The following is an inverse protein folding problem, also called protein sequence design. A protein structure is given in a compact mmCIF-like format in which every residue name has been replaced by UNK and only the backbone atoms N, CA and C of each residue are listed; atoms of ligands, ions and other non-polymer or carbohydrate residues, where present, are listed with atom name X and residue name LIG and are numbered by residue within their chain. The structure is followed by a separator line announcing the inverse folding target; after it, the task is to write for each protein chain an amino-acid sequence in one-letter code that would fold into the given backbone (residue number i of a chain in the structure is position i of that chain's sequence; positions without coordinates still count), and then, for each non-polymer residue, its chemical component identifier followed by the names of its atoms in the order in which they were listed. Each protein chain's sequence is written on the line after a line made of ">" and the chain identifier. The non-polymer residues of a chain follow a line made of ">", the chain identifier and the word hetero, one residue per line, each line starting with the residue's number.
data_IF_041515235557
#
_entry.id   IF_041515235557
#
_cell.length_a   1.000
_cell.length_b   1.000
_cell.length_c   1.000
_cell.angle_alpha   90.00
_cell.angle_beta   90.00
_cell.angle_gamma   90.00
#
_symmetry.space_group_name_H-M   'P 1'
#
loop_
_entity.id
_entity.type
_entity.pdbx_description
1 polymer ?
#
# COMPACT_ATOMS: atom_id res chain seq x y z
N UNK A 1 -22.58 -23.81 -21.39
CA UNK A 1 -22.67 -23.18 -20.32
C UNK A 1 -21.54 -22.17 -20.54
N UNK A 2 -22.42 -20.91 -20.04
CA UNK A 2 -21.77 -19.54 -20.05
C UNK A 2 -20.79 -19.31 -19.00
N UNK A 3 -19.56 -19.51 -18.97
CA UNK A 3 -18.09 -19.32 -18.41
C UNK A 3 -18.19 -18.31 -17.16
N UNK A 4 -18.24 -16.51 -18.17
CA UNK A 4 -18.20 -15.90 -17.48
C UNK A 4 -19.32 -15.49 -16.69
N UNK A 5 -20.95 -15.93 -16.91
CA UNK A 5 -21.69 -15.86 -16.08
C UNK A 5 -21.22 -17.35 -14.75
N UNK A 6 -21.15 -17.80 -14.69
CA UNK A 6 -20.69 -18.78 -13.89
C UNK A 6 -19.86 -18.79 -12.95
N UNK A 7 -18.76 -18.05 -13.35
CA UNK A 7 -17.37 -17.51 -12.90
C UNK A 7 -18.14 -16.19 -11.76
N UNK A 8 -19.32 -15.41 -12.38
CA UNK A 8 -19.68 -14.11 -11.74
C UNK A 8 -20.55 -15.29 -10.78
N UNK A 9 -21.60 -15.70 -10.71
CA UNK A 9 -22.26 -16.36 -10.25
C UNK A 9 -21.76 -17.32 -8.78
N UNK A 10 -20.53 -17.87 -9.22
CA UNK A 10 -19.46 -18.30 -7.70
C UNK A 10 -18.75 -17.06 -7.25
N UNK A 11 -18.06 -16.26 -7.61
CA UNK A 11 -17.71 -15.26 -6.72
C UNK A 11 -18.86 -14.18 -6.29
N UNK A 12 -20.49 -13.96 -6.27
CA UNK A 12 -21.07 -13.83 -6.05
C UNK A 12 -21.07 -14.80 -4.53
N UNK A 13 -21.36 -15.87 -4.81
CA UNK A 13 -21.76 -17.14 -3.79
C UNK A 13 -20.73 -16.56 -2.61
N UNK A 14 -19.89 -16.55 -2.93
CA UNK A 14 -18.80 -16.50 -1.84
C UNK A 14 -18.70 -15.17 -1.48
N UNK A 15 -19.14 -14.07 -1.97
CA UNK A 15 -18.95 -12.43 -1.83
C UNK A 15 -20.37 -12.67 -0.66
N UNK A 16 -21.34 -13.10 -1.44
CA UNK A 16 -22.60 -12.60 -0.22
C UNK A 16 -22.62 -13.80 0.93
N UNK A 17 -21.90 -14.77 0.70
CA UNK A 17 -22.20 -15.97 1.87
C UNK A 17 -23.02 -17.05 1.84
N UNK A 18 -24.03 -16.96 0.85
CA UNK A 18 -25.20 -18.16 0.89
C UNK A 18 -25.45 -17.66 -0.31
N UNK A 19 -26.12 -19.21 -1.27
CA UNK A 19 -26.41 -19.32 -2.54
C UNK A 19 -27.75 -18.67 -2.79
N UNK A 20 -28.53 -18.11 -1.10
CA UNK A 20 -30.16 -17.59 -1.30
C UNK A 20 -29.50 -16.08 -1.44
N UNK A 21 -27.97 -15.09 -0.72
CA UNK A 21 -28.11 -13.97 -0.61
C UNK A 21 -27.33 -13.67 -2.59
N UNK A 22 -26.94 -14.85 -2.96
CA UNK A 22 -26.40 -14.46 -4.28
C UNK A 22 -27.04 -14.60 -5.63
N UNK A 23 -28.79 -15.34 -4.83
CA UNK A 23 -29.71 -15.53 -6.04
C UNK A 23 -30.10 -14.15 -6.18
N UNK A 24 -30.11 -13.66 -4.62
CA UNK A 24 -30.71 -11.82 -4.72
C UNK A 24 -30.25 -10.68 -5.31
N UNK A 25 -29.10 -11.01 -4.60
CA UNK A 25 -27.74 -9.54 -5.03
C UNK A 25 -27.89 -9.92 -7.04
N UNK A 26 -28.19 -10.98 -7.61
CA UNK A 26 -28.34 -11.36 -9.13
C UNK A 26 -29.90 -11.53 -9.97
N UNK A 27 -31.09 -11.25 -9.01
CA UNK A 27 -32.16 -11.29 -9.77
C UNK A 27 -32.63 -12.53 -10.15
N UNK A 28 -31.54 -13.40 -9.74
CA UNK A 28 -31.92 -15.23 -10.25
C UNK A 28 -32.49 -15.96 -9.02
N UNK A 29 -33.43 -16.89 -9.58
CA UNK A 29 -33.59 -17.89 -8.59
C UNK A 29 -32.39 -18.90 -7.83
N UNK A 30 -32.46 -19.43 -6.82
CA UNK A 30 -31.60 -20.19 -6.23
C UNK A 30 -31.36 -21.39 -7.06
N UNK A 31 -32.39 -21.88 -7.44
CA UNK A 31 -31.88 -23.22 -8.77
C UNK A 31 -31.40 -22.90 -9.54
N UNK A 32 -30.98 -21.16 -10.30
CA UNK A 32 -30.62 -21.01 -11.28
C UNK A 32 -29.22 -21.35 -10.87
N UNK A 33 -28.69 -20.31 -9.73
CA UNK A 33 -27.70 -19.95 -8.92
C UNK A 33 -26.58 -21.39 -8.72
N UNK A 34 -27.34 -22.46 -7.99
CA UNK A 34 -27.47 -23.67 -7.42
C UNK A 34 -26.68 -24.53 -9.35
N UNK A 35 -27.47 -24.53 -10.03
CA UNK A 35 -27.41 -24.97 -11.58
C UNK A 35 -25.84 -24.89 -12.05
N UNK A 36 -25.77 -23.39 -12.00
CA UNK A 36 -24.68 -22.63 -12.27
C UNK A 36 -23.27 -23.22 -11.54
N UNK A 37 -23.22 -22.98 -10.51
CA UNK A 37 -22.15 -23.40 -9.76
C UNK A 37 -21.55 -25.10 -10.02
N UNK A 38 -23.07 -25.38 -9.65
CA UNK A 38 -22.84 -27.59 -10.22
C UNK A 38 -22.16 -27.43 -11.67
N UNK A 39 -22.41 -26.38 -12.63
CA UNK A 39 -21.94 -26.72 -14.14
C UNK A 39 -20.24 -26.21 -13.77
N UNK A 40 -20.35 -25.64 -13.40
CA UNK A 40 -18.70 -24.87 -13.11
C UNK A 40 -18.00 -25.72 -12.73
N UNK A 41 -18.17 -26.79 -11.55
CA UNK A 41 -17.37 -27.62 -10.73
C UNK A 41 -17.29 -28.80 -11.81
N UNK A 42 -18.79 -29.12 -12.18
CA UNK A 42 -18.65 -30.72 -13.01
C UNK A 42 -17.39 -29.91 -14.72
N UNK A 43 -17.41 -28.55 -14.91
CA UNK A 43 -16.70 -28.53 -15.73
C UNK A 43 -14.95 -28.41 -15.62
N UNK A 44 -14.74 -28.26 -14.38
CA UNK A 44 -13.54 -28.25 -13.74
C UNK A 44 -13.06 -29.19 -13.04
N UNK A 45 -13.74 -30.54 -13.03
CA UNK A 45 -13.60 -31.54 -12.43
C UNK A 45 -13.44 -31.26 -11.14
N UNK A 46 -13.60 -30.20 -10.18
CA UNK A 46 -13.35 -30.39 -9.06
C UNK A 46 -14.52 -29.31 -8.26
N UNK A 47 -14.29 -29.66 -6.67
CA UNK A 47 -15.33 -28.83 -6.31
C UNK A 47 -14.95 -27.36 -6.11
N UNK A 48 -15.46 -26.23 -5.70
CA UNK A 48 -14.77 -25.07 -5.74
C UNK A 48 -15.38 -24.89 -3.90
N UNK A 49 -16.55 -25.38 -3.56
CA UNK A 49 -16.98 -25.25 -2.56
C UNK A 49 -17.34 -26.52 -1.31
N UNK A 50 -17.17 -26.15 -0.17
CA UNK A 50 -17.72 -27.51 0.65
C UNK A 50 -19.39 -26.64 1.26
N UNK A 51 -20.10 -28.06 1.10
CA UNK A 51 -21.63 -27.90 1.46
C UNK A 51 -21.61 -28.43 2.64
N UNK A 52 -21.32 -28.10 3.90
CA UNK A 52 -21.61 -28.54 4.81
C UNK A 52 -23.20 -27.81 5.34
N UNK A 53 -23.82 -28.46 6.75
CA UNK A 53 -25.54 -27.87 6.56
C UNK A 53 -25.39 -26.62 7.06
N UNK A 54 -23.83 -26.32 8.06
CA UNK A 54 -24.19 -24.72 8.92
C UNK A 54 -23.09 -24.22 7.96
N UNK A 55 -22.00 -24.51 7.14
CA UNK A 55 -21.22 -23.28 6.74
C UNK A 55 -20.67 -23.65 5.31
N UNK A 56 -20.48 -22.73 4.34
CA UNK A 56 -19.97 -22.80 3.30
C UNK A 56 -18.28 -22.48 3.44
N UNK A 57 -17.80 -23.26 2.91
CA UNK A 57 -16.11 -23.06 2.84
C UNK A 57 -15.94 -23.46 1.48
N UNK A 58 -15.05 -22.42 1.30
CA UNK A 58 -13.61 -23.05 0.03
C UNK A 58 -12.62 -23.72 0.20
N UNK A 59 -12.82 -24.33 -0.70
CA UNK A 59 -12.22 -25.49 -1.04
C UNK A 59 -10.35 -24.89 -1.34
N UNK A 60 -9.29 -25.39 -1.16
CA UNK A 60 -8.41 -24.95 -1.96
C UNK A 60 -8.14 -24.31 -3.38
N UNK A 61 -9.08 -25.20 -4.37
CA UNK A 61 -9.11 -25.16 -5.58
C UNK A 61 -10.20 -24.15 -5.81
N UNK A 62 -11.25 -23.67 -4.89
CA UNK A 62 -12.03 -23.14 -4.85
C UNK A 62 -10.97 -21.43 -4.60
N UNK A 63 -10.21 -21.37 -3.59
CA UNK A 63 -9.65 -20.13 -3.43
C UNK A 63 -9.21 -19.67 -4.77
N UNK A 64 -8.40 -20.52 -4.85
CA UNK A 64 -7.10 -20.42 -6.03
C UNK A 64 -8.10 -20.66 -7.23
N UNK A 65 -9.52 -20.67 -7.76
CA UNK A 65 -10.36 -20.32 -8.76
C UNK A 65 -11.22 -19.13 -8.51
N UNK A 66 -11.22 -19.19 -7.16
CA UNK A 66 -12.12 -17.45 -7.08
C UNK A 66 -11.14 -16.42 -7.17
N UNK A 67 -9.67 -16.43 -6.82
CA UNK A 67 -8.75 -15.09 -7.16
C UNK A 67 -8.75 -15.06 -8.60
N UNK A 68 -8.65 -16.24 -9.68
CA UNK A 68 -8.43 -16.14 -11.11
C UNK A 68 -10.07 -15.45 -11.31
N UNK A 69 -10.90 -15.70 -11.26
CA UNK A 69 -12.26 -15.86 -11.52
C UNK A 69 -12.44 -14.03 -11.05
N UNK A 70 -12.01 -13.40 -9.84
CA UNK A 70 -11.99 -11.90 -9.80
C UNK A 70 -11.21 -11.33 -11.20
N UNK A 71 -9.95 -11.69 -11.40
CA UNK A 71 -8.99 -11.04 -12.31
C UNK A 71 -9.64 -10.98 -13.84
N UNK A 72 -10.05 -11.94 -13.95
CA UNK A 72 -10.51 -12.02 -15.21
C UNK A 72 -12.14 -11.25 -15.36
N UNK A 73 -12.85 -11.14 -14.78
CA UNK A 73 -14.70 -10.25 -14.39
C UNK A 73 -13.83 -8.91 -14.51
N UNK A 74 -12.55 -8.65 -13.46
CA UNK A 74 -12.33 -7.51 -13.78
C UNK A 74 -11.76 -6.84 -14.74
N UNK A 75 -10.81 -7.66 -15.61
CA UNK A 75 -10.45 -7.52 -17.08
C UNK A 75 -11.18 -7.59 -18.05
N UNK A 76 -12.71 -8.52 -17.61
CA UNK A 76 -13.77 -8.21 -18.57
C UNK A 76 -14.32 -6.59 -18.68
N UNK A 77 -15.03 -6.45 -17.57
CA UNK A 77 -15.36 -5.10 -17.02
C UNK A 77 -14.07 -3.76 -17.42
N UNK A 78 -12.94 -3.95 -17.24
CA UNK A 78 -12.31 -2.90 -17.98
C UNK A 78 -11.90 -2.88 -19.40
N UNK A 79 -12.30 -3.83 -20.34
CA UNK A 79 -12.69 -3.84 -21.27
C UNK A 79 -13.58 -3.18 -21.99
N UNK A 80 -14.41 -3.74 -21.54
CA UNK A 80 -16.24 -3.35 -21.95
C UNK A 80 -16.10 -1.70 -21.68
N UNK A 81 -15.61 -0.96 -20.61
CA UNK A 81 -15.41 0.02 -19.69
C UNK A 81 -14.57 1.09 -21.05
N UNK A 82 -13.94 0.48 -21.32
CA UNK A 82 -12.46 0.98 -22.46
C UNK A 82 -13.29 1.04 -24.28
N UNK A 83 -14.31 0.04 -24.11
CA UNK A 83 -15.04 0.37 -25.51
C UNK A 83 -16.03 1.37 -25.79
N UNK A 84 -16.72 1.28 -24.59
CA UNK A 84 -18.12 1.89 -24.22
C UNK A 84 -17.61 3.66 -23.92
N UNK A 85 -16.56 3.73 -23.63
CA UNK A 85 -15.69 5.05 -23.30
C UNK A 85 -15.92 5.84 -24.48
N UNK A 86 -16.89 6.38 -24.87
CA UNK A 86 -17.21 7.84 -25.89
C UNK A 86 -16.36 8.99 -25.04
N UNK A 87 -15.19 8.78 -25.75
CA UNK A 87 -14.16 10.61 -24.73
C UNK A 87 -14.32 10.85 -24.09
N UNK A 88 -13.57 10.36 -22.70
CA UNK A 88 -13.62 11.16 -21.64
C UNK A 88 -13.75 10.76 -20.30
N UNK A 89 -14.57 9.99 -20.34
CA UNK A 89 -15.56 9.67 -19.11
C UNK A 89 -14.81 8.50 -17.79
N UNK A 90 -14.49 9.51 -16.81
CA UNK A 90 -13.44 8.64 -15.96
C UNK A 90 -14.36 8.15 -14.95
N UNK A 91 -14.76 6.91 -14.62
CA UNK A 91 -15.42 6.85 -13.80
C UNK A 91 -15.64 4.72 -13.23
N UNK A 92 -16.00 4.36 -11.89
CA UNK A 92 -15.49 3.35 -11.97
C UNK A 92 -14.72 3.07 -10.62
N UNK A 93 -14.18 1.82 -9.65
CA UNK A 93 -13.53 1.62 -9.14
C UNK A 93 -12.10 1.69 -8.85
N UNK A 94 -10.92 2.64 -8.05
CA UNK A 94 -9.72 2.64 -8.29
C UNK A 94 -9.12 2.18 -6.80
N UNK A 95 -8.80 0.93 -6.72
CA UNK A 95 -7.88 0.48 -5.74
C UNK A 95 -6.76 0.29 -5.63
N UNK A 96 -6.27 1.30 -4.56
CA UNK A 96 -5.11 2.04 -4.02
C UNK A 96 -4.06 1.71 -2.70
N UNK A 97 -3.24 1.86 -3.06
CA UNK A 97 -2.30 1.29 -1.64
C UNK A 97 -0.94 2.29 -1.33
N UNK A 98 -0.77 2.58 -0.01
CA UNK A 98 0.35 3.27 0.42
C UNK A 98 0.78 2.89 1.55
N UNK A 99 2.16 3.30 1.89
CA UNK A 99 2.32 3.01 3.30
C UNK A 99 1.47 4.37 3.93
N UNK A 100 1.66 4.31 5.32
CA UNK A 100 0.38 4.43 6.26
C UNK A 100 0.60 6.04 6.49
N UNK A 101 1.31 6.52 7.05
CA UNK A 101 1.70 7.95 7.08
C UNK A 101 1.70 8.80 5.83
N UNK A 102 2.73 8.47 4.95
CA UNK A 102 2.26 9.19 3.10
C UNK A 102 1.21 8.66 3.03
N UNK A 103 0.49 7.78 2.83
CA UNK A 103 -1.16 7.98 2.47
C UNK A 103 -1.90 8.80 3.43
N UNK A 104 -1.86 9.02 4.64
CA UNK A 104 -2.17 9.86 5.12
C UNK A 104 -2.24 11.21 4.85
N UNK A 105 -1.08 11.50 4.63
CA UNK A 105 -0.41 13.46 4.82
C UNK A 105 -0.66 13.50 3.21
N UNK A 106 -0.31 12.86 2.51
CA UNK A 106 -0.28 13.51 0.74
C UNK A 106 -1.33 12.65 -0.39
N UNK A 107 -0.94 11.24 -0.10
CA UNK A 107 -2.09 11.02 -1.37
C UNK A 107 -3.72 11.27 -0.71
N UNK A 108 -3.80 10.98 -0.02
CA UNK A 108 -5.74 10.90 0.95
C UNK A 108 -6.33 12.42 0.76
N UNK A 109 -5.65 13.90 0.68
CA UNK A 109 -5.92 15.09 0.68
C UNK A 109 -6.15 15.07 -0.76
N UNK A 110 -5.69 14.36 -1.85
CA UNK A 110 -5.09 14.62 -3.06
C UNK A 110 -6.34 13.82 -3.52
N UNK A 111 -6.47 12.48 -3.66
CA UNK A 111 -7.59 11.51 -3.76
C UNK A 111 -9.17 12.36 -3.09
N UNK A 112 -8.98 13.27 -2.45
CA UNK A 112 -10.40 13.48 -1.85
C UNK A 112 -11.14 15.03 -2.45
N UNK A 113 -9.74 15.56 -3.19
CA UNK A 113 -9.85 16.16 -4.73
C UNK A 113 -10.50 15.49 -5.81
N UNK A 114 -9.62 15.04 -6.25
CA UNK A 114 -9.92 13.75 -7.22
C UNK A 114 -11.18 13.47 -7.50
N UNK A 115 -12.11 12.96 -6.03
CA UNK A 115 -13.43 12.59 -6.06
C UNK A 115 -13.97 13.77 -6.59
N UNK A 116 -13.60 14.35 -6.29
CA UNK A 116 -14.74 16.26 -6.27
C UNK A 116 -14.68 16.46 -8.08
N UNK A 117 -13.74 16.15 -8.22
CA UNK A 117 -13.39 16.57 -9.69
C UNK A 117 -13.75 14.97 -10.76
N UNK A 118 -14.12 13.88 -9.98
CA UNK A 118 -14.36 13.17 -10.62
C UNK A 118 -15.53 11.84 -10.41
N UNK A 119 -17.16 12.86 -9.92
CA UNK A 119 -17.87 12.10 -9.18
C UNK A 119 -18.50 10.74 -9.57
N UNK A 120 -18.34 9.93 -10.61
CA UNK A 120 -18.04 8.95 -11.43
C UNK A 120 -17.40 7.71 -10.58
N UNK A 121 -16.24 8.34 -10.26
CA UNK A 121 -15.33 7.75 -9.36
C UNK A 121 -15.73 6.87 -8.01
N UNK A 122 -15.08 6.05 -7.99
CA UNK A 122 -15.09 5.58 -6.50
C UNK A 122 -13.61 4.85 -6.00
N UNK A 123 -13.06 5.14 -4.82
CA UNK A 123 -11.81 5.00 -4.32
C UNK A 123 -12.15 4.07 -3.06
N UNK A 124 -11.34 3.01 -3.24
CA UNK A 124 -10.84 1.95 -2.05
C UNK A 124 -9.13 2.32 -1.62
N UNK A 125 -9.09 3.19 -1.14
CA UNK A 125 -7.62 3.30 -0.06
C UNK A 125 -7.43 2.68 1.04
N UNK A 126 -6.24 1.86 0.80
CA UNK A 126 -5.68 0.79 2.03
C UNK A 126 -4.44 1.09 2.09
N UNK A 127 -4.00 2.19 3.36
CA UNK A 127 -2.84 2.24 3.74
C UNK A 127 -2.37 1.22 4.68
N UNK A 128 -1.04 0.73 4.24
CA UNK A 128 -0.38 -0.26 5.25
C UNK A 128 1.18 0.05 4.77
N UNK A 129 1.73 -0.49 5.81
CA UNK A 129 3.12 -0.28 5.83
C UNK A 129 3.67 -1.37 5.53
N UNK A 130 3.57 -2.55 5.58
CA UNK A 130 3.72 -4.20 5.10
C UNK A 130 3.77 -3.94 3.04
N UNK A 131 4.76 -4.58 2.50
CA UNK A 131 4.76 -4.53 0.85
C UNK A 131 3.58 -5.60 0.67
N UNK A 132 2.41 -5.60 0.09
CA UNK A 132 1.30 -6.40 -0.83
C UNK A 132 1.69 -6.36 -2.01
N UNK A 133 1.47 -7.50 -2.87
CA UNK A 133 1.84 -8.04 -4.06
C UNK A 133 0.31 -7.30 -4.41
N UNK A 134 0.18 -6.53 -5.81
CA UNK A 134 -0.75 -5.65 -6.26
C UNK A 134 -1.67 -6.70 -6.92
N UNK A 135 -0.69 -7.83 -7.44
CA UNK A 135 -1.96 -8.56 -8.57
C UNK A 135 -2.66 -9.54 -7.46
N UNK A 136 -2.35 -9.30 -6.38
CA UNK A 136 -3.14 -10.57 -5.01
C UNK A 136 -3.86 -9.80 -4.18
N UNK A 137 -4.21 -8.79 -4.16
CA UNK A 137 -5.02 -7.79 -3.76
C UNK A 137 -5.73 -6.83 -4.46
N UNK A 138 -5.61 -6.67 -5.71
CA UNK A 138 -6.43 -6.44 -6.65
C UNK A 138 -6.12 -5.27 -6.85
N UNK A 139 -4.84 -4.46 -6.70
CA UNK A 139 -4.81 -2.86 -6.49
C UNK A 139 -4.86 -3.00 -7.89
N UNK A 140 -4.62 -1.39 -7.89
CA UNK A 140 -4.62 -0.98 -9.67
C UNK A 140 -3.61 -0.07 -9.49
N UNK A 141 -3.00 0.25 -8.82
CA UNK A 141 -1.94 1.42 -8.33
C UNK A 141 -1.44 1.23 -6.81
N UNK A 142 0.19 0.96 -6.47
CA UNK A 142 0.55 1.40 -5.13
C UNK A 142 1.36 2.34 -5.01
N UNK A 143 1.63 3.07 -3.95
CA UNK A 143 2.43 4.01 -3.53
C UNK A 143 3.82 3.26 -2.63
N UNK A 144 4.84 3.47 -3.24
CA UNK A 144 5.95 2.44 -2.99
C UNK A 144 7.40 3.43 -2.57
N UNK A 145 8.04 3.19 -1.79
CA UNK A 145 9.26 3.92 -1.01
C UNK A 145 10.30 2.86 -0.68
N UNK A 146 11.64 3.09 -1.67
CA UNK A 146 12.88 2.20 -1.41
C UNK A 146 12.86 1.72 -3.04
N UNK A 147 13.81 0.80 -3.50
CA UNK A 147 14.32 -0.17 -4.44
C UNK A 147 13.50 -1.12 -4.46
N UNK A 148 12.71 -1.08 -5.88
CA UNK A 148 12.25 -2.37 -5.93
C UNK A 148 12.63 -2.91 -7.12
N UNK A 149 12.13 -4.71 -6.36
CA UNK A 149 12.92 -5.56 -7.54
C UNK A 149 12.52 -5.50 -8.46
N UNK A 150 13.24 -6.23 -9.63
CA UNK A 150 12.45 -6.15 -11.03
C UNK A 150 11.22 -7.12 -11.42
N UNK A 151 10.87 -6.17 -11.59
CA UNK A 151 8.69 -6.77 -11.96
C UNK A 151 8.58 -6.24 -13.26
N UNK A 152 7.41 -7.36 -13.88
CA UNK A 152 6.55 -6.62 -14.80
C UNK A 152 5.98 -5.71 -15.13
N UNK A 153 5.88 -4.89 -13.60
CA UNK A 153 5.24 -3.49 -13.14
C UNK A 153 5.84 -2.80 -13.80
N UNK A 154 5.17 -0.93 -14.22
CA UNK A 154 5.50 0.10 -14.64
C UNK A 154 5.96 0.85 -13.09
N UNK A 155 7.08 1.51 -13.11
CA UNK A 155 7.49 2.54 -11.87
C UNK A 155 7.70 3.37 -12.64
N UNK A 156 7.19 4.76 -11.62
CA UNK A 156 7.07 6.10 -11.92
C UNK A 156 7.51 6.92 -10.80
N UNK A 157 8.70 7.10 -10.57
CA UNK A 157 9.25 7.55 -9.62
C UNK A 157 8.72 9.45 -9.43
N UNK A 158 8.03 10.05 -8.05
CA UNK A 158 7.67 10.74 -8.02
C UNK A 158 8.43 11.85 -7.23
N UNK A 159 9.67 11.13 -6.61
CA UNK A 159 10.10 12.32 -5.70
C UNK A 159 11.51 10.88 -4.99
N UNK A 160 12.10 11.65 -3.57
CA UNK A 160 12.87 11.09 -2.59
C UNK A 160 12.81 11.09 -1.36
N UNK A 161 12.91 10.29 -0.55
CA UNK A 161 13.13 10.36 0.58
C UNK A 161 14.73 9.61 1.13
N UNK A 162 14.80 10.07 2.82
CA UNK A 162 16.12 9.70 2.83
C UNK A 162 15.43 9.00 4.58
N UNK A 163 16.60 8.38 4.87
CA UNK A 163 16.63 7.85 6.46
C UNK A 163 17.26 8.74 7.39
N UNK A 164 16.83 9.71 8.27
CA UNK A 164 17.31 10.09 9.36
C UNK A 164 16.92 9.87 10.67
N UNK A 165 17.70 10.16 11.36
CA UNK A 165 18.25 9.48 12.83
C UNK A 165 17.83 10.83 13.71
N UNK A 166 17.20 10.94 14.88
CA UNK A 166 17.03 12.49 15.24
C UNK A 166 15.87 12.03 16.53
N UNK A 167 16.34 13.54 17.28
CA UNK A 167 15.98 13.38 18.91
C UNK A 167 15.81 14.82 19.03
N UNK A 168 15.10 14.72 20.35
CA UNK A 168 14.73 16.36 20.73
C UNK A 168 15.83 17.08 21.33
N UNK A 169 15.90 18.30 21.27
CA UNK A 169 16.62 19.02 21.70
C UNK A 169 16.85 18.78 23.58
N UNK A 170 16.00 18.85 24.05
CA UNK A 170 15.39 18.49 25.28
C UNK A 170 16.28 17.07 26.06
N UNK A 171 16.45 16.14 25.14
CA UNK A 171 16.89 14.63 24.98
C UNK A 171 18.56 15.06 25.12
N UNK A 172 18.96 16.00 23.97
CA UNK A 172 20.32 15.88 23.33
C UNK A 172 20.74 16.47 24.42
N UNK A 173 19.93 17.73 25.11
CA UNK A 173 20.90 18.69 26.58
C UNK A 173 21.52 18.02 27.75
N UNK A 174 21.12 16.26 28.05
CA UNK A 174 21.20 15.77 28.84
C UNK A 174 21.60 14.47 28.84
N UNK A 175 21.95 13.92 27.40
CA UNK A 175 22.03 12.62 27.03
C UNK A 175 23.73 13.03 26.82
N UNK A 176 25.01 12.30 26.26
CA UNK A 176 26.30 11.93 25.85
C UNK A 176 26.36 12.37 24.61
N UNK A 177 27.16 12.71 23.99
CA UNK A 177 27.18 13.00 22.59
C UNK A 177 27.46 11.98 21.67
N UNK A 178 26.81 12.19 20.41
CA UNK A 178 25.90 11.32 19.51
C UNK A 178 26.93 11.50 18.45
N UNK A 179 28.40 11.50 18.00
CA UNK A 179 29.42 11.71 17.11
C UNK A 179 29.35 10.53 15.89
N UNK A 180 29.30 9.29 16.84
CA UNK A 180 29.17 8.18 15.69
C UNK A 180 27.94 7.26 15.90
N UNK A 181 27.75 5.97 14.93
CA UNK A 181 26.42 5.28 15.26
C UNK A 181 26.80 4.30 16.59
N UNK A 182 28.03 3.99 16.33
CA UNK A 182 28.15 2.76 18.02
C UNK A 182 27.62 3.65 18.82
N UNK A 183 27.75 4.64 18.97
CA UNK A 183 27.66 5.86 20.32
C UNK A 183 26.07 5.30 20.38
N UNK A 184 25.14 4.98 19.80
CA UNK A 184 23.60 4.82 20.03
C UNK A 184 23.37 3.57 21.02
N UNK A 185 24.97 2.32 21.12
CA UNK A 185 24.28 1.71 22.19
C UNK A 185 24.12 2.25 23.28
N UNK A 186 24.60 3.21 23.64
CA UNK A 186 24.66 4.34 25.20
C UNK A 186 23.45 5.42 24.96
N UNK A 187 22.94 5.23 23.84
CA UNK A 187 21.44 6.04 23.95
C UNK A 187 20.04 5.17 24.14
N UNK A 188 19.18 5.80 24.61
CA UNK A 188 17.34 5.26 24.34
C UNK A 188 17.51 5.52 22.77
N UNK A 189 16.92 3.84 22.34
CA UNK A 189 16.47 4.17 21.17
C UNK A 189 14.96 3.35 20.91
N UNK A 190 14.34 4.08 20.03
CA UNK A 190 13.01 3.96 19.39
C UNK A 190 12.76 3.72 18.55
N UNK A 191 12.18 2.33 18.32
CA UNK A 191 11.91 1.56 17.12
C UNK A 191 10.95 1.74 16.49
N UNK A 192 10.67 1.87 15.45
CA UNK A 192 9.54 1.40 14.58
C UNK A 192 9.65 0.30 13.90
N UNK A 193 8.87 -0.74 14.09
CA UNK A 193 8.79 -2.11 14.37
C UNK A 193 9.46 -3.08 12.72
N UNK A 194 8.70 -2.10 11.92
CA UNK A 194 8.86 -2.47 10.29
C UNK A 194 10.44 -2.21 9.82
N UNK A 195 11.37 -1.57 10.32
CA UNK A 195 12.81 -1.42 10.27
C UNK A 195 13.44 -2.12 10.85
N UNK A 196 13.33 -3.13 11.87
CA UNK A 196 14.32 -3.93 12.14
C UNK A 196 15.21 -3.45 13.79
N UNK A 197 15.69 -4.41 14.02
CA UNK A 197 16.74 -3.78 14.78
C UNK A 197 18.56 -3.56 14.28
N UNK A 198 18.53 -3.78 13.06
CA UNK A 198 19.70 -3.36 12.27
C UNK A 198 19.68 -1.96 11.78
N UNK A 199 20.43 -0.99 11.83
CA UNK A 199 19.81 0.45 11.56
C UNK A 199 21.00 0.48 11.00
N UNK A 200 21.08 0.76 9.17
CA UNK A 200 21.93 0.51 8.63
C UNK A 200 22.43 2.32 8.31
N UNK A 201 23.75 2.60 8.28
CA UNK A 201 24.81 3.68 8.16
C UNK A 201 25.21 3.92 7.59
N UNK A 202 26.04 4.86 6.64
CA UNK A 202 27.04 5.02 5.31
C UNK A 202 27.89 5.94 5.98
N UNK A 203 29.48 5.24 6.04
CA UNK A 203 30.62 6.16 6.30
C UNK A 203 31.08 5.98 5.11
N UNK A 204 31.72 6.95 3.99
CA UNK A 204 32.24 7.29 2.54
C UNK A 204 31.20 6.01 2.04
N UNK A 205 32.13 5.22 1.12
CA UNK A 205 31.60 3.76 0.48
C UNK A 205 31.27 3.07 1.48
N UNK A 206 31.82 2.56 2.33
CA UNK A 206 31.01 1.59 3.26
C UNK A 206 29.72 1.74 3.93
N UNK A 207 29.06 0.67 3.92
CA UNK A 207 27.86 0.67 5.02
C UNK A 207 28.27 -0.27 5.88
N UNK A 208 27.69 -0.01 7.14
CA UNK A 208 27.26 -0.74 8.69
C UNK A 208 26.38 -0.64 9.34
N UNK A 209 26.05 -1.67 9.74
CA UNK A 209 24.95 -1.46 10.65
C UNK A 209 25.33 -1.52 11.95
N UNK A 210 24.15 -1.09 12.57
CA UNK A 210 24.61 -1.43 14.40
C UNK A 210 23.18 -1.82 14.86
N UNK A 211 23.46 -2.44 16.09
CA UNK A 211 22.08 -3.31 16.66
C UNK A 211 21.49 -2.24 17.39
N UNK A 212 20.02 -2.08 17.48
CA UNK A 212 19.85 -1.29 18.54
C UNK A 212 18.95 -1.93 19.51
N UNK A 213 19.26 -1.58 20.53
CA UNK A 213 18.56 -2.39 21.75
C UNK A 213 17.37 -1.52 22.46
N UNK A 214 16.18 -1.21 21.42
CA UNK A 214 15.27 -0.47 21.92
C UNK A 214 14.72 -0.38 23.36
N UNK A 215 14.27 0.45 23.64
CA UNK A 215 13.55 1.24 25.14
C UNK A 215 11.80 0.99 24.70
N UNK A 216 11.55 1.36 23.81
CA UNK A 216 10.11 1.68 22.94
C UNK A 216 10.49 1.19 21.25
N UNK A 217 9.49 0.19 21.38
CA UNK A 217 9.03 -0.89 19.54
C UNK A 217 7.48 0.03 19.28
N UNK A 218 7.30 0.14 18.74
CA UNK A 218 5.56 0.95 18.59
C UNK A 218 5.48 0.34 16.61
N UNK A 219 4.42 -0.04 16.27
CA UNK A 219 4.14 0.14 14.96
C UNK A 219 3.35 0.85 14.42
N UNK A 220 3.47 2.30 15.00
CA UNK A 220 2.93 3.28 13.90
C UNK A 220 4.06 4.40 14.10
N UNK A 221 4.07 5.36 13.04
CA UNK A 221 5.86 5.95 12.78
C UNK A 221 5.13 6.89 13.76
N UNK A 222 3.89 7.77 13.79
CA UNK A 222 3.27 9.22 14.66
C UNK A 222 3.81 8.86 16.37
N UNK A 223 3.89 7.24 16.73
CA UNK A 223 4.20 7.41 18.35
C UNK A 223 5.46 7.18 18.61
N UNK A 224 6.57 6.37 17.13
CA UNK A 224 7.99 7.04 17.10
C UNK A 224 8.06 8.64 17.60
N UNK A 225 7.72 9.34 16.23
CA UNK A 225 8.02 10.44 16.47
C UNK A 225 7.29 11.61 17.84
N UNK A 226 6.39 11.06 17.98
CA UNK A 226 5.88 11.75 19.55
C UNK A 226 6.73 11.30 20.70
N UNK A 227 6.90 10.25 20.74
CA UNK A 227 8.18 9.30 21.74
C UNK A 227 9.21 10.44 21.93
N UNK A 228 10.08 10.02 20.47
CA UNK A 228 11.26 11.38 20.20
C UNK A 228 11.13 12.69 20.49
N UNK A 229 9.75 13.20 20.08
CA UNK A 229 9.76 14.84 20.73
C UNK A 229 9.11 14.68 21.60
N UNK A 230 8.73 14.16 23.02
CA UNK A 230 8.61 14.28 24.02
C UNK A 230 10.06 13.58 25.04
N UNK A 231 11.34 13.50 24.28
CA UNK A 231 12.83 12.99 25.17
C UNK A 231 12.88 12.30 25.17
N UNK A 232 12.19 10.72 24.81
CA UNK A 232 12.05 9.69 25.29
C UNK A 232 13.36 8.99 25.05
N UNK A 233 14.00 9.42 23.66
CA UNK A 233 15.22 8.88 22.90
C UNK A 233 15.44 9.32 21.60
N UNK A 234 16.35 8.66 20.65
CA UNK A 234 16.51 8.51 19.13
C UNK A 234 15.37 7.58 18.91
N UNK A 235 14.91 8.39 17.28
CA UNK A 235 14.60 7.73 16.70
C UNK A 235 15.38 7.75 15.07
N UNK A 236 14.51 6.63 13.91
CA UNK A 236 15.29 6.72 12.84
C UNK A 236 13.83 6.56 11.72
N UNK A 237 13.85 7.63 11.01
CA UNK A 237 12.41 7.88 10.33
C UNK A 237 12.70 8.30 9.37
N UNK A 238 11.92 7.85 7.99
CA UNK A 238 11.77 8.60 6.68
C UNK A 238 12.37 10.43 6.62
N UNK A 239 12.79 10.89 6.25
CA UNK A 239 12.40 12.65 6.46
C UNK A 239 11.09 12.90 6.56
N UNK A 240 10.46 12.87 5.57
CA UNK A 240 8.86 13.00 5.23
C UNK A 240 8.24 13.01 6.39
N UNK A 241 8.50 12.12 7.20
CA UNK A 241 7.80 11.56 8.32
C UNK A 241 7.94 12.43 9.95
N UNK A 242 9.22 13.40 9.41
CA UNK A 242 9.03 14.02 10.83
C UNK A 242 9.54 15.44 10.37
N UNK A 243 9.46 15.64 9.09
CA UNK A 243 9.69 17.21 8.96
C UNK A 243 9.38 18.37 9.15
N UNK A 244 7.87 18.28 9.47
CA UNK A 244 7.94 19.35 10.35
C UNK A 244 7.94 19.30 11.70
N UNK A 245 8.38 18.68 12.50
CA UNK A 245 8.87 18.69 13.94
C UNK A 245 10.61 19.00 13.64
N UNK A 246 11.26 18.66 12.67
CA UNK A 246 12.71 19.35 12.27
C UNK A 246 12.42 20.50 12.11
N UNK A 247 11.53 20.87 11.13
CA UNK A 247 11.07 22.83 10.58
C UNK A 247 11.20 23.34 11.77
N UNK A 248 9.96 23.05 12.58
CA UNK A 248 10.17 23.47 13.78
C UNK A 248 10.96 23.21 14.88
N UNK A 249 11.90 22.63 14.56
CA UNK A 249 12.83 22.67 15.39
C UNK A 249 12.53 21.72 16.73
N UNK A 250 11.86 21.09 17.17
CA UNK A 250 11.10 20.13 17.97
C UNK A 250 11.84 18.64 17.89
N UNK A 251 12.38 18.62 16.71
CA UNK A 251 13.41 17.65 16.84
C UNK A 251 14.31 17.75 15.50
N UNK A 252 16.13 17.32 16.18
CA UNK A 252 17.56 17.86 15.10
C UNK A 252 17.44 16.48 15.08
N UNK A 253 18.20 16.50 13.86
CA UNK A 253 18.78 15.24 12.72
C UNK A 253 20.64 15.52 13.42
N UNK A 254 20.75 14.08 13.68
CA UNK A 254 22.06 13.93 14.44
C UNK A 254 22.60 12.46 13.33
N UNK A 255 24.03 12.53 13.52
CA UNK A 255 24.28 11.86 12.98
C UNK A 255 24.44 11.89 11.26
N UNK A 256 24.46 13.25 10.64
CA UNK A 256 24.06 13.46 9.13
C UNK A 256 24.92 12.62 8.30
N UNK A 257 26.31 13.26 8.70
CA UNK A 257 27.39 12.41 8.27
C UNK A 257 27.36 10.79 7.97
N UNK A 258 26.66 9.94 8.14
CA UNK A 258 25.90 8.62 8.40
C UNK A 258 24.72 8.45 7.55
N UNK A 259 24.18 9.14 7.25
CA UNK A 259 22.80 9.17 6.61
C UNK A 259 22.89 8.05 5.19
N UNK A 260 22.03 7.27 5.30
CA UNK A 260 22.01 6.15 4.44
C UNK A 260 21.79 6.62 2.57
N UNK A 261 21.69 6.54 1.67
CA UNK A 261 21.62 7.16 0.28
C UNK A 261 20.02 7.51 0.30
N UNK A 262 19.65 8.07 -0.59
CA UNK A 262 18.25 8.67 -0.72
C UNK A 262 17.16 7.36 -1.22
N UNK A 263 16.26 7.07 -0.65
CA UNK A 263 15.34 6.51 -1.69
C UNK A 263 13.89 7.12 -2.42
N UNK A 264 13.88 6.37 -3.51
CA UNK A 264 12.40 6.79 -4.32
C UNK A 264 11.09 6.48 -3.70
N UNK A 265 10.82 7.66 -4.15
CA UNK A 265 9.22 7.79 -4.14
C UNK A 265 8.88 7.03 -5.29
N UNK A 266 8.17 6.22 -5.61
CA UNK A 266 7.58 5.40 -6.36
C UNK A 266 6.07 5.40 -6.53
N UNK A 267 5.24 5.70 -7.68
CA UNK A 267 4.23 5.16 -7.82
C UNK A 267 4.51 3.91 -8.72
N UNK A 268 3.67 2.63 -8.45
CA UNK A 268 3.69 1.48 -9.14
C UNK A 268 2.17 0.86 -9.27
N UNK A 269 2.14 0.31 -10.52
CA UNK A 269 1.19 -0.14 -11.85
C UNK A 269 1.27 -0.84 -12.66
N UNK A 270 0.26 -1.94 -13.01
CA UNK A 270 0.92 -2.56 -14.32
C UNK A 270 1.06 -2.35 -15.68
N UNK A 271 1.52 -2.46 -16.55
CA UNK A 271 2.18 -1.90 -17.83
C UNK A 271 1.50 -1.19 -18.48
N UNK A 272 1.64 0.22 -18.90
CA UNK A 272 0.67 1.10 -19.20
C UNK A 272 0.03 0.68 -20.39
N UNK A 273 0.14 -0.25 -21.06
CA UNK A 273 -0.72 -0.26 -22.36
C UNK A 273 -2.46 -1.33 -21.56
N UNK A 274 -1.72 -1.83 -20.45
CA UNK A 274 -3.42 -2.28 -19.72
C UNK A 274 -3.67 -1.10 -19.23
N UNK A 275 -3.49 -0.17 -19.07
CA UNK A 275 -4.15 0.45 -17.98
C UNK A 275 -5.73 1.14 -18.10
N UNK A 276 -6.54 0.93 -17.55
CA UNK A 276 -8.07 1.34 -17.20
C UNK A 276 -8.37 2.70 -17.31
N UNK A 277 -8.78 3.48 -18.45
CA UNK A 277 -9.31 5.12 -18.33
C UNK A 277 -8.85 5.74 -16.69
N UNK A 278 -9.55 5.61 -15.96
CA UNK A 278 -9.47 5.48 -14.44
C UNK A 278 -8.43 6.00 -14.02
N UNK A 279 -7.26 4.53 -14.09
CA UNK A 279 -6.24 4.61 -13.31
C UNK A 279 -5.13 5.48 -14.50
N UNK A 280 -5.25 5.66 -15.93
CA UNK A 280 -4.50 6.58 -16.25
C UNK A 280 -4.77 8.11 -16.00
N UNK A 281 -6.09 8.34 -15.79
CA UNK A 281 -6.52 9.46 -16.12
C UNK A 281 -5.90 10.06 -14.29
N UNK A 282 -6.02 8.99 -13.12
CA UNK A 282 -5.50 9.64 -11.89
C UNK A 282 -3.98 9.16 -11.62
N UNK A 283 -3.42 8.94 -12.70
CA UNK A 283 -1.83 8.62 -12.35
C UNK A 283 -1.15 10.60 -12.70
N UNK A 284 -2.01 10.40 -14.20
CA UNK A 284 -1.27 11.85 -14.71
C UNK A 284 -1.80 12.62 -13.93
N UNK A 285 -3.56 13.07 -12.74
CA UNK A 285 -3.72 13.92 -12.49
C UNK A 285 -2.56 13.82 -10.75
N UNK A 286 -2.23 12.89 -10.28
CA UNK A 286 -2.07 12.63 -9.55
C UNK A 286 -0.32 13.20 -8.98
N UNK A 287 0.31 12.85 -9.92
CA UNK A 287 2.20 12.98 -10.17
C UNK A 287 2.47 13.86 -9.88
N UNK A 288 1.92 15.09 -10.77
CA UNK A 288 2.58 16.46 -10.52
C UNK A 288 2.16 17.26 -9.12
N UNK A 289 1.03 16.71 -8.87
CA UNK A 289 0.51 17.35 -7.59
C UNK A 289 1.47 16.38 -6.38
N UNK A 290 2.02 15.17 -5.81
CA UNK A 290 2.66 14.47 -5.23
C UNK A 290 4.25 15.04 -5.01
N UNK A 291 4.52 15.65 -6.58
CA UNK A 291 6.19 15.99 -6.95
C UNK A 291 5.99 17.46 -6.47
N UNK A 292 5.41 17.99 -6.87
CA UNK A 292 4.80 19.58 -5.74
C UNK A 292 4.84 19.46 -4.26
N UNK A 293 4.30 18.76 -3.64
CA UNK A 293 3.86 18.54 -2.36
C UNK A 293 4.61 17.86 -1.14
N UNK A 294 5.78 17.13 -2.16
CA UNK A 294 6.86 16.59 -1.25
C UNK A 294 8.09 17.38 -0.67
N UNK A 295 8.52 17.33 0.49
CA UNK A 295 9.59 18.25 0.86
C UNK A 295 10.64 18.27 0.62
N UNK A 296 11.28 19.00 0.09
CA UNK A 296 12.88 19.19 -0.50
C UNK A 296 13.50 18.42 0.55
N UNK A 297 15.03 17.36 0.53
CA UNK A 297 15.62 17.11 0.60
C UNK A 297 16.91 18.21 0.48
N UNK A 298 16.77 18.65 2.39
CA UNK A 298 18.21 19.45 2.74
C UNK A 298 19.29 18.67 2.51
N UNK A 299 19.90 19.45 1.60
CA UNK A 299 21.71 18.61 1.45
C UNK A 299 22.54 18.56 2.40
#
# INVERSE_FOLDING_TARGET
>A
MDKLKAMANFVRIVDNGSLSAAADASGQSVASVVRSLAALERHLGVRLLNRSTRRMALTDEGAEYLAWSRRMLAEFADIEQRLDAQDGDVRGLLRLTAPVEFGQRYLAPLVNVFLKEHPQVQVELNLNDQIVPLLDERLDLALRIGHLPDSAMVSRQIGSTRLVTCASPDYLSTAPAIDTPAALNDHSCILFAAQGRHWYYRHGEKEQAEEITPRLTCNQIRTASLACVQGLGITRLLHYQVADELADGRLVRVLKDYEPKDLPIQLVYPHALQLSPRVRAFVEWVCPRLERGLPELDG
#
